data_IF_179829449732
#
_entry.id   IF_179829449732
#
_cell.length_a   1.000
_cell.length_b   1.000
_cell.length_c   1.000
_cell.angle_alpha   90.00
_cell.angle_beta   90.00
_cell.angle_gamma   90.00
#
_symmetry.space_group_name_H-M   'P 1'
#
loop_
_entity.id
_entity.type
_entity.pdbx_description
1 polymer ?
#
# COMPACT_ATOMS: atom_id res chain seq x y z
N UNK A 1 -15.33 14.97 -15.04
CA UNK A 1 -13.79 15.04 -14.48
C UNK A 1 -13.91 13.50 -13.28
N UNK A 2 -12.94 12.73 -13.11
CA UNK A 2 -12.82 11.70 -12.41
C UNK A 2 -12.81 12.54 -11.40
N UNK A 3 -13.99 12.16 -10.21
CA UNK A 3 -13.46 12.64 -8.57
C UNK A 3 -12.32 11.59 -8.29
N UNK A 4 -11.73 12.16 -7.03
CA UNK A 4 -10.37 11.81 -6.56
C UNK A 4 -11.61 11.34 -4.92
N UNK A 5 -11.47 10.07 -4.16
CA UNK A 5 -11.51 9.56 -3.11
C UNK A 5 -10.54 9.01 -1.87
N UNK A 6 -10.57 9.63 -0.95
CA UNK A 6 -9.11 9.44 0.07
C UNK A 6 -10.09 8.54 0.93
N UNK A 7 -9.10 7.70 1.66
CA UNK A 7 -9.19 6.85 3.09
C UNK A 7 -8.49 6.93 4.03
N UNK A 8 -9.07 7.63 5.04
CA UNK A 8 -7.80 7.88 6.03
C UNK A 8 -8.12 6.42 7.12
N UNK A 9 -7.33 6.14 7.88
CA UNK A 9 -7.23 5.28 9.18
C UNK A 9 -7.21 5.90 10.50
N UNK A 10 -6.84 5.27 11.62
CA UNK A 10 -6.73 5.61 12.90
C UNK A 10 -5.12 5.89 13.04
N UNK A 11 -4.52 5.80 12.05
CA UNK A 11 -2.94 6.69 11.94
C UNK A 11 -2.35 7.54 12.18
N UNK A 12 -1.66 7.79 13.24
CA UNK A 12 -1.44 9.03 13.83
C UNK A 12 -0.59 9.86 12.61
N UNK A 13 0.74 9.61 11.76
CA UNK A 13 0.97 9.63 10.95
C UNK A 13 0.26 10.10 9.58
N UNK A 14 -1.40 9.81 9.32
CA UNK A 14 -2.20 10.33 8.12
C UNK A 14 -2.19 11.68 8.47
N UNK A 15 -2.63 12.29 9.85
CA UNK A 15 -2.75 13.61 10.30
C UNK A 15 -1.73 14.56 10.64
N UNK A 16 -0.68 13.46 11.19
CA UNK A 16 0.82 14.83 11.59
C UNK A 16 1.59 15.11 10.40
N UNK A 17 1.69 14.11 9.17
CA UNK A 17 2.49 14.12 7.94
C UNK A 17 1.55 14.51 6.76
N UNK A 18 0.38 14.72 6.78
CA UNK A 18 -0.69 15.15 5.80
C UNK A 18 -0.69 14.52 4.50
N UNK A 19 -1.10 13.06 4.76
CA UNK A 19 -1.76 11.80 3.79
C UNK A 19 -2.53 10.90 4.17
N UNK A 20 -2.91 10.58 3.12
CA UNK A 20 -4.32 9.29 3.02
C UNK A 20 -3.68 8.32 3.07
N UNK A 21 -4.26 7.23 3.95
CA UNK A 21 -4.06 5.53 3.95
C UNK A 21 -4.06 5.38 2.06
N UNK A 22 -4.86 5.41 1.57
CA UNK A 22 -5.36 5.34 0.14
C UNK A 22 -5.96 6.25 -0.54
N UNK A 23 -5.88 6.26 -1.71
CA UNK A 23 -6.38 7.48 -2.80
C UNK A 23 -6.99 6.95 -4.37
N UNK A 24 -8.56 6.55 -4.34
CA UNK A 24 -8.81 5.68 -5.49
C UNK A 24 -8.89 7.09 -6.51
N UNK A 25 -9.10 7.13 -8.02
CA UNK A 25 -9.09 7.96 -8.97
C UNK A 25 -9.63 7.37 -10.46
N UNK A 26 -10.74 7.13 -10.59
CA UNK A 26 -11.03 5.95 -11.86
C UNK A 26 -10.45 4.78 -11.18
N UNK A 27 -9.89 3.90 -12.45
CA UNK A 27 -9.33 2.66 -11.88
C UNK A 27 -8.28 2.45 -10.99
N UNK A 28 -7.72 3.34 -10.77
CA UNK A 28 -6.28 3.13 -9.76
C UNK A 28 -6.39 3.73 -8.42
N UNK A 29 -6.56 2.61 -7.96
CA UNK A 29 -5.66 2.94 -6.42
C UNK A 29 -4.64 2.73 -5.83
N UNK A 30 -3.97 3.68 -5.30
CA UNK A 30 -2.92 3.56 -4.79
C UNK A 30 -2.83 4.11 -3.38
N UNK A 31 -2.00 2.78 -2.15
CA UNK A 31 -1.45 2.82 -0.64
C UNK A 31 -0.58 3.49 -0.43
N UNK A 32 -0.75 4.25 0.39
CA UNK A 32 0.67 4.96 1.58
C UNK A 32 1.72 3.19 1.72
N UNK A 33 2.85 3.42 2.06
CA UNK A 33 3.55 2.74 2.48
C UNK A 33 2.87 2.27 4.37
N UNK A 34 3.16 1.19 4.11
CA UNK A 34 2.43 0.21 5.45
C UNK A 34 3.98 -0.15 6.43
N UNK A 35 4.39 0.02 7.13
CA UNK A 35 5.12 -0.51 7.64
C UNK A 35 5.19 -1.83 8.43
N UNK A 36 6.22 -2.79 8.99
CA UNK A 36 5.77 -3.73 9.87
C UNK A 36 7.50 -3.82 10.68
N UNK A 37 7.15 -4.25 12.05
CA UNK A 37 8.78 -4.81 12.41
C UNK A 37 9.30 -5.76 12.25
N UNK A 38 8.34 -6.87 11.43
CA UNK A 38 8.66 -8.34 11.02
C UNK A 38 9.54 -7.68 9.91
N UNK A 39 10.42 -9.28 9.71
CA UNK A 39 11.29 -8.98 8.61
C UNK A 39 10.15 -9.87 7.13
N UNK A 40 9.91 -10.55 7.69
CA UNK A 40 9.68 -11.99 6.45
C UNK A 40 8.85 -11.14 5.15
N UNK A 41 9.25 -10.40 4.47
CA UNK A 41 8.32 -10.12 3.54
C UNK A 41 8.25 -10.86 2.25
N UNK A 42 9.31 -11.61 2.25
CA UNK A 42 9.62 -12.70 0.85
C UNK A 42 8.39 -13.85 0.98
N UNK A 43 8.09 -14.34 2.32
CA UNK A 43 7.24 -14.94 2.41
C UNK A 43 5.32 -14.46 2.67
N UNK A 44 5.34 -13.51 3.42
CA UNK A 44 4.33 -13.00 3.43
C UNK A 44 3.90 -12.83 1.89
N UNK A 45 4.65 -12.16 1.04
CA UNK A 45 4.13 -11.47 -0.43
C UNK A 45 4.16 -12.73 -1.10
N UNK A 46 4.38 -14.13 -0.88
CA UNK A 46 4.35 -14.90 -1.66
C UNK A 46 2.87 -15.80 -0.95
N UNK A 47 2.97 -15.69 0.18
CA UNK A 47 1.63 -16.47 1.01
C UNK A 47 0.42 -15.74 0.42
N UNK A 48 0.05 -14.29 0.28
CA UNK A 48 -0.82 -13.52 0.48
C UNK A 48 -1.25 -13.25 -1.32
N UNK A 49 0.00 -13.15 -1.96
CA UNK A 49 -0.40 -13.02 -3.81
C UNK A 49 -0.20 -14.16 -4.70
N UNK A 50 0.00 -14.94 -3.74
CA UNK A 50 0.23 -16.60 -4.58
C UNK A 50 1.09 -16.05 -6.17
N UNK A 51 -0.10 -16.30 -6.98
CA UNK A 51 0.35 -16.71 -8.57
C UNK A 51 -0.35 -14.95 -9.47
N UNK A 52 -0.63 -14.06 -8.30
CA UNK A 52 -1.02 -12.40 -8.77
C UNK A 52 0.17 -12.38 -9.06
N UNK A 53 1.17 -12.18 -8.53
CA UNK A 53 2.90 -11.54 -8.90
C UNK A 53 2.50 -10.18 -8.90
N UNK A 54 2.58 -9.33 -8.06
CA UNK A 54 2.91 -7.96 -8.54
C UNK A 54 4.00 -7.39 -8.69
N UNK A 55 4.19 -6.62 -9.59
CA UNK A 55 5.44 -6.18 -9.99
C UNK A 55 6.22 -5.18 -8.65
N UNK A 56 7.07 -5.68 -8.30
CA UNK A 56 7.41 -5.71 -7.13
C UNK A 56 9.35 -4.82 -7.31
N UNK A 57 9.54 -3.56 -6.11
CA UNK A 57 11.18 -3.37 -6.16
C UNK A 57 11.25 -3.82 -4.80
N UNK A 58 12.71 -3.82 -3.91
CA UNK A 58 12.91 -4.27 -3.00
C UNK A 58 14.49 -3.47 -2.67
N UNK A 59 14.15 -2.76 -2.13
CA UNK A 59 15.45 -1.77 -1.59
C UNK A 59 16.12 -2.31 0.42
N UNK A 60 16.98 -2.98 0.32
CA UNK A 60 17.71 -3.26 1.51
C UNK A 60 18.66 -2.11 2.09
N UNK A 61 18.23 -1.76 3.15
CA UNK A 61 19.72 -0.76 4.03
C UNK A 61 19.03 0.51 4.13
N UNK A 62 17.54 0.81 3.73
CA UNK A 62 17.17 2.51 3.75
C UNK A 62 16.47 2.57 5.36
N UNK A 63 16.75 3.60 6.09
CA UNK A 63 16.24 4.37 7.03
C UNK A 63 15.02 4.49 7.08
N UNK A 64 14.45 3.88 7.65
CA UNK A 64 12.68 4.32 8.09
C UNK A 64 12.27 5.43 9.35
N UNK A 65 11.05 5.80 9.20
CA UNK A 65 10.64 7.12 10.16
C UNK A 65 11.22 6.36 11.36
N UNK A 66 11.13 5.10 11.73
CA UNK A 66 11.46 4.59 13.16
C UNK A 66 11.86 3.46 12.84
N UNK A 67 13.39 3.34 14.46
CA UNK A 67 14.51 2.61 13.72
C UNK A 67 13.76 1.21 14.27
N UNK A 68 12.51 0.82 14.61
CA UNK A 68 12.09 -0.54 15.03
C UNK A 68 11.67 -0.92 13.67
N UNK A 69 10.96 -0.13 12.53
CA UNK A 69 10.55 -0.82 11.23
C UNK A 69 11.55 -1.40 10.48
N UNK A 70 11.02 -2.40 10.35
CA UNK A 70 12.01 -3.67 9.46
C UNK A 70 11.47 -3.60 7.96
N UNK A 71 10.27 -3.22 7.14
CA UNK A 71 9.83 -3.29 6.09
C UNK A 71 8.71 -2.30 6.26
N UNK A 72 8.91 -1.53 5.22
CA UNK A 72 7.70 -1.09 3.95
C UNK A 72 6.82 -1.60 2.50
N UNK A 73 5.79 -1.22 2.82
CA UNK A 73 5.50 -1.89 1.43
C UNK A 73 4.19 -0.89 0.90
N UNK A 74 4.09 -0.08 -0.54
CA UNK A 74 3.51 0.22 -1.39
C UNK A 74 2.71 -0.34 -2.20
N UNK A 75 1.72 -0.21 -2.31
CA UNK A 75 0.77 -1.49 -2.94
C UNK A 75 0.01 0.08 -4.29
N UNK A 76 0.02 -0.44 -5.65
CA UNK A 76 -0.81 0.25 -6.60
C UNK A 76 -1.55 -0.87 -6.74
N UNK A 77 -2.84 -0.42 -7.20
CA UNK A 77 -4.10 -1.25 -7.96
C UNK A 77 -4.92 -1.03 -8.98
N UNK A 78 -4.95 -1.38 -9.90
CA UNK A 78 -5.99 -1.40 -10.99
C UNK A 78 -7.16 -2.30 -10.91
N UNK A 79 -8.40 -1.65 -10.30
CA UNK A 79 -9.77 -2.36 -10.46
C UNK A 79 -10.69 -1.50 -11.94
N UNK A 80 -10.93 -2.56 -13.10
CA UNK A 80 -11.70 -2.57 -14.55
C UNK A 80 -12.69 -2.57 -13.42
N UNK A 81 -13.70 -1.79 -13.82
CA UNK A 81 -15.21 -1.49 -13.87
C UNK A 81 -16.27 -2.90 -14.31
N UNK A 82 -15.68 -3.75 -15.08
CA UNK A 82 -16.37 -4.96 -15.20
C UNK A 82 -16.08 -6.21 -14.11
N UNK A 83 -15.70 -6.02 -12.74
CA UNK A 83 -15.79 -6.33 -11.41
C UNK A 83 -17.18 -6.02 -10.71
N UNK A 84 -18.09 -5.02 -11.58
CA UNK A 84 -19.27 -4.41 -10.52
C UNK A 84 -20.32 -4.35 -11.66
N UNK A 85 -20.02 -5.97 -11.72
CA UNK A 85 -21.20 -6.30 -12.38
C UNK A 85 -22.64 -6.73 -11.79
N UNK A 86 -23.78 -5.50 -12.13
CA UNK A 86 -25.48 -5.80 -11.77
C UNK A 86 -25.63 -5.92 -10.36
#
# INVERSE_FOLDING_TARGET
MTQTQRYVTANPYEAQFGYSRAVRRGPFIFVSGTTSIDHDVGRALKENFGDIGPAATMIVGAQFVRAEMKVEIEADAIVSDMYYGT
#
